data_IF_633134693711
#
_entry.id   IF_633134693711
#
_cell.length_a   1.000
_cell.length_b   1.000
_cell.length_c   1.000
_cell.angle_alpha   90.00
_cell.angle_beta   90.00
_cell.angle_gamma   90.00
#
_symmetry.space_group_name_H-M   'P 1'
#
loop_
_entity.id
_entity.type
_entity.pdbx_description
1 polymer ?
#
# COMPACT_ATOMS: atom_id res chain seq x y z
N UNK A 1 -6.24 71.04 -20.85
CA UNK A 1 -6.28 70.31 -19.52
C UNK A 1 -6.72 68.76 -19.37
N UNK A 2 -5.92 67.77 -19.31
CA UNK A 2 -5.57 66.58 -19.36
C UNK A 2 -6.30 65.70 -18.62
N UNK A 3 -6.29 64.29 -19.20
CA UNK A 3 -7.56 63.17 -18.98
C UNK A 3 -7.25 62.74 -17.53
N UNK A 4 -8.28 62.46 -16.49
CA UNK A 4 -8.56 62.15 -15.16
C UNK A 4 -8.16 59.87 -15.33
N UNK A 5 -7.01 59.45 -15.63
CA UNK A 5 -7.04 58.15 -15.53
C UNK A 5 -7.47 57.19 -14.50
N UNK A 6 -8.46 56.37 -15.07
CA UNK A 6 -9.30 55.70 -13.66
C UNK A 6 -8.13 53.99 -14.13
N UNK A 7 -7.50 53.61 -12.99
CA UNK A 7 -6.82 52.27 -12.83
C UNK A 7 -8.14 51.64 -12.28
N UNK A 8 -7.95 50.48 -12.75
CA UNK A 8 -8.72 49.18 -13.09
C UNK A 8 -7.78 48.18 -12.60
N UNK A 9 -8.41 48.05 -11.00
CA UNK A 9 -7.83 46.67 -10.12
C UNK A 9 -8.37 45.20 -10.40
N UNK A 10 -7.32 44.50 -11.16
CA UNK A 10 -7.84 42.96 -11.44
C UNK A 10 -7.60 42.22 -10.38
N UNK A 11 -8.55 42.03 -9.95
CA UNK A 11 -7.80 40.81 -9.09
C UNK A 11 -7.73 39.57 -8.88
N UNK A 12 -6.84 39.30 -9.25
CA UNK A 12 -6.54 37.31 -9.73
C UNK A 12 -6.49 36.67 -8.83
N UNK A 13 -7.61 36.30 -8.26
CA UNK A 13 -7.81 34.84 -7.20
C UNK A 13 -6.61 34.06 -7.53
N UNK A 14 -5.50 34.05 -7.43
CA UNK A 14 -4.93 32.47 -7.84
C UNK A 14 -5.62 31.68 -6.85
N UNK A 15 -6.15 30.77 -7.56
CA UNK A 15 -6.61 29.46 -6.79
C UNK A 15 -5.81 28.90 -5.82
N UNK A 16 -5.99 28.44 -4.57
CA UNK A 16 -5.19 28.09 -4.14
C UNK A 16 -5.58 25.73 -3.90
N UNK A 17 -4.48 25.73 -4.66
CA UNK A 17 -4.62 24.48 -5.23
C UNK A 17 -3.63 23.35 -4.75
N UNK A 18 -3.00 24.06 -3.53
CA UNK A 18 -1.26 23.66 -3.29
C UNK A 18 -1.32 22.99 -1.90
N UNK A 19 -2.61 21.64 -1.45
CA UNK A 19 -2.36 21.30 0.12
C UNK A 19 -3.48 19.65 -0.30
N UNK A 20 -3.76 19.91 -0.97
CA UNK A 20 -5.00 18.67 -0.49
C UNK A 20 -4.61 17.26 -1.87
N UNK A 21 -3.24 17.36 -2.69
CA UNK A 21 -2.73 16.59 -2.95
C UNK A 21 -1.82 15.29 -2.79
N UNK A 22 -1.27 15.90 -1.05
CA UNK A 22 -0.49 15.22 -0.24
C UNK A 22 -1.23 14.05 -0.07
N UNK A 23 -0.76 12.55 -0.66
CA UNK A 23 -1.55 11.31 0.11
C UNK A 23 -2.73 10.93 -0.28
N UNK A 24 -2.74 10.36 -1.95
CA UNK A 24 -3.90 9.92 -2.44
C UNK A 24 -3.84 8.32 -1.99
N UNK A 25 -4.05 7.61 -1.49
CA UNK A 25 -4.38 6.05 -0.81
C UNK A 25 -4.53 5.35 -2.31
N UNK A 26 -5.43 6.22 -3.02
CA UNK A 26 -5.37 5.13 -4.94
C UNK A 26 -4.46 4.93 -5.67
N UNK A 27 -3.33 6.37 -6.00
CA UNK A 27 -2.35 6.56 -6.73
C UNK A 27 -0.88 5.94 -5.59
N UNK A 28 -1.02 5.87 -4.17
CA UNK A 28 -0.08 5.11 -3.87
C UNK A 28 -0.22 3.26 -3.79
N UNK A 29 -1.56 2.39 -3.74
CA UNK A 29 -1.14 1.38 -3.96
C UNK A 29 -0.99 0.97 -6.03
N UNK A 30 -1.46 1.45 -6.47
CA UNK A 30 -1.37 1.83 -8.17
C UNK A 30 -0.05 1.36 -8.34
N UNK A 31 1.01 2.70 -7.19
CA UNK A 31 2.11 2.63 -7.10
C UNK A 31 3.31 1.43 -6.98
N UNK A 32 2.70 0.95 -5.77
CA UNK A 32 3.02 -0.53 -5.31
C UNK A 32 2.79 -1.29 -6.32
N UNK A 33 1.62 -1.51 -6.60
CA UNK A 33 1.53 -2.40 -7.50
C UNK A 33 2.21 -2.54 -8.69
N UNK A 34 2.67 -1.55 -9.10
CA UNK A 34 3.01 -1.26 -10.25
C UNK A 34 4.67 -1.58 -10.48
N UNK A 35 5.18 -0.89 -9.21
CA UNK A 35 7.06 -1.92 -8.87
C UNK A 35 6.45 -3.12 -8.98
N UNK A 36 5.93 -3.71 -8.18
CA UNK A 36 5.68 -5.47 -7.78
C UNK A 36 5.89 -5.89 -9.61
N UNK A 37 5.29 -5.42 -10.43
CA UNK A 37 4.43 -5.63 -11.60
C UNK A 37 5.94 -5.99 -12.31
N UNK A 38 6.47 -4.58 -12.58
CA UNK A 38 7.86 -4.42 -13.27
C UNK A 38 8.71 -5.37 -12.69
N UNK A 39 8.61 -6.11 -11.71
CA UNK A 39 9.54 -7.45 -11.55
C UNK A 39 9.10 -8.44 -11.91
N UNK A 40 8.17 -8.64 -12.09
CA UNK A 40 7.31 -10.18 -12.85
C UNK A 40 6.23 -10.59 -12.38
N UNK A 41 5.68 -11.90 -13.04
CA UNK A 41 4.08 -12.02 -12.45
C UNK A 41 4.22 -13.11 -11.35
N UNK A 42 3.03 -12.38 -10.70
CA UNK A 42 3.12 -13.19 -9.00
C UNK A 42 3.13 -14.77 -9.13
N UNK A 43 3.36 -15.17 -8.14
CA UNK A 43 3.86 -16.77 -8.11
C UNK A 43 4.32 -17.34 -6.78
N UNK A 44 3.68 -18.25 -5.79
CA UNK A 44 3.68 -18.95 -5.09
C UNK A 44 4.64 -20.16 -5.56
N UNK A 45 5.64 -20.29 -5.19
CA UNK A 45 6.53 -21.63 -4.72
C UNK A 45 7.27 -21.63 -3.65
N UNK A 46 7.08 -22.95 -3.34
CA UNK A 46 7.68 -23.48 -1.81
C UNK A 46 7.36 -22.66 -0.53
N UNK A 47 8.37 -22.68 0.53
CA UNK A 47 7.37 -22.31 1.86
C UNK A 47 9.29 -21.65 2.30
N UNK A 48 8.65 -20.45 3.52
CA UNK A 48 9.80 -20.21 4.05
C UNK A 48 9.29 -19.45 5.16
N UNK A 49 10.76 -19.06 6.17
CA UNK A 49 10.44 -18.74 7.37
C UNK A 49 10.18 -17.13 7.09
N UNK A 50 8.89 -16.61 8.23
CA UNK A 50 8.69 -15.35 8.46
C UNK A 50 8.44 -15.35 9.92
N UNK A 51 9.48 -14.98 10.72
CA UNK A 51 8.97 -14.57 12.29
C UNK A 51 8.81 -15.63 12.67
N UNK A 52 9.39 -17.10 12.61
CA UNK A 52 9.32 -18.21 13.29
C UNK A 52 7.72 -19.20 12.84
N UNK A 53 7.01 -18.54 11.92
CA UNK A 53 6.31 -19.02 10.97
C UNK A 53 6.56 -19.31 9.45
N UNK A 54 6.54 -20.56 9.26
CA UNK A 54 6.29 -20.95 7.90
C UNK A 54 5.38 -20.97 7.26
N UNK A 55 5.46 -20.05 5.79
CA UNK A 55 4.46 -19.67 4.86
C UNK A 55 4.92 -19.75 3.55
N UNK A 56 3.79 -19.63 2.61
CA UNK A 56 4.37 -19.73 1.40
C UNK A 56 5.33 -18.99 0.85
N UNK A 57 6.18 -18.80 0.02
CA UNK A 57 7.21 -17.95 -0.64
C UNK A 57 6.26 -17.34 -2.10
N UNK A 58 5.95 -15.87 -1.84
CA UNK A 58 5.61 -15.52 -3.09
C UNK A 58 6.74 -14.62 -3.49
N UNK A 59 6.65 -14.66 -4.88
CA UNK A 59 7.45 -14.26 -6.27
C UNK A 59 7.04 -13.33 -6.92
N UNK A 60 7.39 -12.18 -7.29
CA UNK A 60 7.13 -11.85 -8.54
C UNK A 60 8.45 -11.91 -9.51
N UNK A 61 8.25 -12.10 -10.59
CA UNK A 61 9.50 -12.43 -11.23
C UNK A 61 10.56 -13.78 -10.95
N UNK A 62 11.39 -13.72 -10.10
CA UNK A 62 12.50 -14.18 -9.93
C UNK A 62 13.04 -13.78 -8.10
N UNK A 63 12.21 -12.52 -8.17
CA UNK A 63 12.32 -11.52 -6.39
C UNK A 63 11.55 -12.25 -5.38
N UNK A 64 11.95 -13.47 -4.87
CA UNK A 64 11.21 -13.39 -4.06
C UNK A 64 10.79 -12.54 -2.50
N UNK A 65 9.44 -12.02 -2.37
CA UNK A 65 9.48 -10.98 -1.85
C UNK A 65 9.18 -11.15 -0.11
N UNK A 66 9.07 -12.60 0.23
CA UNK A 66 9.10 -12.60 1.82
C UNK A 66 10.66 -12.42 2.25
N UNK A 67 10.57 -11.46 3.51
CA UNK A 67 11.92 -11.12 4.43
C UNK A 67 12.58 -9.82 3.06
N UNK A 68 12.27 -9.70 2.30
CA UNK A 68 12.72 -8.29 0.89
C UNK A 68 11.95 -7.29 1.16
N UNK A 69 12.22 -6.17 1.62
CA UNK A 69 11.85 -4.97 1.79
C UNK A 69 11.87 -3.39 1.04
N UNK A 70 12.68 -4.02 -0.37
CA UNK A 70 13.05 -2.71 -1.01
C UNK A 70 12.20 -2.37 -1.65
N UNK A 71 10.90 -2.70 -2.29
CA UNK A 71 9.85 -2.14 -2.46
C UNK A 71 9.23 -1.37 -1.58
N UNK A 72 8.43 -2.11 -0.87
CA UNK A 72 7.84 -1.51 0.00
C UNK A 72 8.57 -0.26 0.99
N UNK A 73 9.98 -0.10 1.36
CA UNK A 73 10.66 0.91 1.82
C UNK A 73 10.69 1.78 0.44
N UNK A 74 10.91 1.18 -0.59
CA UNK A 74 10.85 2.76 -1.93
C UNK A 74 9.40 3.10 -2.08
N UNK A 75 8.38 2.88 -1.71
CA UNK A 75 7.07 3.26 -1.39
C UNK A 75 6.69 4.92 -0.31
N UNK A 76 7.82 4.27 0.92
CA UNK A 76 7.60 4.73 1.86
C UNK A 76 8.86 6.56 1.48
N UNK A 77 9.30 6.19 0.75
CA UNK A 77 10.29 7.37 0.20
C UNK A 77 9.64 8.16 -0.27
N UNK A 78 9.03 7.51 -1.57
CA UNK A 78 8.46 8.08 -2.59
C UNK A 78 6.76 8.79 -2.39
N UNK A 79 6.36 8.33 -1.38
CA UNK A 79 4.89 8.90 -0.98
C UNK A 79 4.75 9.44 0.50
N UNK A 80 5.97 8.81 1.30
CA UNK A 80 5.48 9.26 3.33
C UNK A 80 4.54 8.11 3.60
N UNK A 81 4.27 7.11 2.78
CA UNK A 81 3.16 5.95 3.22
C UNK A 81 3.64 4.92 3.79
N UNK A 82 2.91 4.01 4.31
CA UNK A 82 2.98 2.74 4.82
C UNK A 82 2.70 1.61 3.88
N UNK A 83 3.34 0.84 3.90
CA UNK A 83 2.98 -0.11 2.66
C UNK A 83 3.54 -1.55 3.04
N UNK A 84 3.18 -2.53 2.10
CA UNK A 84 2.82 -4.09 2.84
C UNK A 84 2.77 -5.19 1.88
N UNK A 85 3.12 -6.48 1.87
CA UNK A 85 2.55 -7.25 0.67
C UNK A 85 2.36 -8.37 2.55
N UNK A 86 1.17 -8.89 1.89
CA UNK A 86 0.44 -9.98 2.46
C UNK A 86 0.59 -11.35 1.18
N UNK A 87 1.25 -12.80 2.02
CA UNK A 87 1.03 -14.10 1.18
C UNK A 87 -0.43 -14.44 1.57
N UNK A 88 -0.91 -15.40 0.50
CA UNK A 88 -2.12 -16.29 1.48
C UNK A 88 -1.74 -17.79 2.23
N UNK A 89 -1.95 -17.75 2.84
CA UNK A 89 -1.69 -19.32 3.97
C UNK A 89 -2.76 -19.93 4.40
N UNK A 90 -3.45 -20.69 3.45
CA UNK A 90 -4.95 -20.95 3.95
C UNK A 90 -5.96 -20.53 3.71
N UNK A 91 -6.84 -20.12 4.92
CA UNK A 91 -7.36 -18.93 4.58
C UNK A 91 -7.22 -17.59 5.25
N UNK A 92 -5.82 -17.74 5.83
CA UNK A 92 -5.68 -15.97 6.23
C UNK A 92 -4.79 -15.70 5.25
N UNK A 93 -4.15 -13.94 5.72
CA UNK A 93 -2.81 -13.19 5.20
C UNK A 93 -1.90 -13.62 5.94
N UNK A 94 -1.28 -13.63 5.93
CA UNK A 94 0.30 -13.39 6.31
C UNK A 94 1.21 -12.45 6.10
N UNK A 95 1.79 -11.48 6.64
CA UNK A 95 2.40 -9.83 6.32
C UNK A 95 4.06 -10.65 6.51
N UNK A 96 4.10 -10.66 5.16
CA UNK A 96 5.51 -11.15 4.50
C UNK A 96 6.84 -9.71 4.36
N UNK A 97 6.51 -9.32 3.96
CA UNK A 97 7.16 -7.77 3.52
C UNK A 97 6.65 -6.39 3.92
N UNK A 98 6.99 -5.57 5.00
CA UNK A 98 6.27 -4.28 5.58
C UNK A 98 7.20 -3.28 6.01
N UNK A 99 6.81 -2.00 5.64
CA UNK A 99 7.36 -1.13 6.52
C UNK A 99 6.90 -0.50 7.80
N UNK A 100 5.85 -1.13 7.75
CA UNK A 100 5.14 -0.70 9.12
C UNK A 100 6.00 -1.34 10.31
N UNK A 101 6.19 -0.51 11.73
CA UNK A 101 7.06 -0.47 13.12
C UNK A 101 5.94 -1.20 13.65
N UNK A 102 6.08 -1.89 14.85
CA UNK A 102 5.85 -1.99 16.16
C UNK A 102 6.33 -1.06 17.10
N UNK A 103 5.81 -1.02 17.93
CA UNK A 103 5.75 -0.14 18.85
C UNK A 103 7.44 0.16 19.16
N UNK A 104 8.17 -1.32 19.19
CA UNK A 104 9.21 -1.44 19.52
C UNK A 104 10.12 -1.38 18.71
N UNK A 105 9.95 -1.02 17.29
CA UNK A 105 10.28 -0.25 16.49
C UNK A 105 11.17 -1.32 15.70
N UNK A 106 10.75 -2.47 15.27
CA UNK A 106 10.94 -3.98 14.43
C UNK A 106 9.63 -3.72 13.56
N UNK A 107 9.85 -4.04 12.34
CA UNK A 107 9.24 -4.42 11.38
C UNK A 107 7.78 -5.48 11.61
N UNK A 108 6.76 -5.37 11.69
CA UNK A 108 5.77 -6.22 12.16
C UNK A 108 5.71 -7.63 11.20
N UNK A 109 6.45 -8.19 10.63
CA UNK A 109 6.40 -9.25 9.47
C UNK A 109 5.27 -10.22 10.54
N UNK A 110 4.94 -11.51 10.23
CA UNK A 110 4.07 -12.60 10.72
C UNK A 110 2.80 -12.27 11.38
N UNK A 111 2.51 -10.96 11.56
CA UNK A 111 0.93 -10.78 12.08
C UNK A 111 0.24 -10.99 10.73
N UNK A 112 -1.16 -11.51 10.68
CA UNK A 112 -2.06 -11.14 9.89
C UNK A 112 -2.88 -9.82 9.64
N UNK A 113 -3.60 -10.26 8.45
CA UNK A 113 -4.25 -9.41 8.23
C UNK A 113 -5.50 -9.44 9.01
N UNK A 114 -6.08 -8.33 10.05
CA UNK A 114 -7.39 -8.34 10.31
C UNK A 114 -8.60 -8.65 9.71
N UNK A 115 -9.60 -9.27 10.46
CA UNK A 115 -10.61 -10.00 9.67
C UNK A 115 -11.78 -8.82 9.79
N UNK A 116 -11.66 -7.56 8.78
CA UNK A 116 -12.65 -6.73 8.99
C UNK A 116 -13.06 -6.09 7.01
N UNK A 117 -13.15 -5.15 7.34
CA UNK A 117 -14.28 -4.97 5.45
C UNK A 117 -12.69 -5.17 4.38
N UNK A 118 -11.57 -4.41 4.65
CA UNK A 118 -11.02 -5.01 3.91
C UNK A 118 -10.42 -6.10 3.56
N UNK A 119 -10.14 -7.62 4.81
CA UNK A 119 -10.20 -8.60 4.12
C UNK A 119 -11.35 -9.17 3.58
N UNK A 120 -12.83 -8.83 3.98
CA UNK A 120 -13.63 -9.44 3.42
C UNK A 120 -13.93 -8.66 1.32
N UNK A 121 -12.98 -7.85 1.09
CA UNK A 121 -13.25 -7.10 0.53
C UNK A 121 -12.07 -8.11 -0.97
N UNK A 122 -10.65 -8.29 -0.34
CA UNK A 122 -10.14 -9.19 -0.83
C UNK A 122 -9.90 -10.24 -0.99
N UNK A 123 -10.63 -11.25 0.10
CA UNK A 123 -11.27 -12.48 -0.69
C UNK A 123 -12.30 -12.53 -1.66
N UNK A 124 -13.10 -11.50 -1.85
CA UNK A 124 -13.50 -11.33 -3.17
C UNK A 124 -13.19 -11.05 -4.31
N UNK A 125 -11.74 -10.71 -4.36
CA UNK A 125 -10.90 -9.90 -5.32
C UNK A 125 -11.17 -8.92 -5.92
N UNK A 126 -11.65 -7.85 -5.03
CA UNK A 126 -12.15 -6.83 -5.06
C UNK A 126 -11.58 -5.96 -4.02
N UNK A 127 -11.04 -4.54 -4.87
CA UNK A 127 -10.16 -3.95 -3.91
C UNK A 127 -10.94 -3.03 -2.89
N UNK A 128 -10.07 -2.94 -1.66
CA UNK A 128 -10.99 -1.53 -0.60
C UNK A 128 -9.95 -0.42 -0.40
N UNK A 129 -10.78 0.72 -0.83
CA UNK A 129 -9.97 1.69 -0.23
C UNK A 129 -10.86 2.66 1.18
N UNK A 130 -10.40 2.89 2.10
CA UNK A 130 -11.17 3.43 3.40
C UNK A 130 -10.30 3.40 5.13
N UNK A 131 -10.78 4.27 5.32
CA UNK A 131 -10.53 4.04 7.19
C UNK A 131 -10.08 3.09 7.36
N UNK A 132 -9.13 2.89 7.85
CA UNK A 132 -8.61 1.32 8.94
C UNK A 132 -7.71 1.62 10.07
N UNK A 133 -8.12 0.96 11.01
CA UNK A 133 -6.90 0.76 12.29
C UNK A 133 -5.98 0.21 12.43
N UNK A 134 -4.61 0.21 12.29
CA UNK A 134 -3.47 -0.64 11.99
C UNK A 134 -2.89 -0.31 13.77
N UNK A 135 -2.70 -1.13 14.16
CA UNK A 135 -1.85 -1.23 15.73
C UNK A 135 -2.44 0.03 16.83
N UNK A 136 -3.72 0.61 16.67
CA UNK A 136 -3.96 1.55 17.50
C UNK A 136 -3.71 2.38 16.50
N UNK A 137 -3.39 2.93 15.31
CA UNK A 137 -3.37 4.44 14.74
C UNK A 137 -4.33 3.91 13.62
N UNK A 138 -4.89 5.24 13.43
CA UNK A 138 -5.98 5.40 12.45
C UNK A 138 -4.56 5.69 11.32
N UNK A 139 -5.33 4.97 10.05
CA UNK A 139 -4.80 5.34 8.23
C UNK A 139 -5.74 5.43 7.42
N UNK A 140 -5.84 6.36 6.55
CA UNK A 140 -6.17 5.82 5.27
C UNK A 140 -6.17 5.04 4.40
N UNK A 141 -6.24 4.12 4.22
CA UNK A 141 -5.76 2.68 4.01
C UNK A 141 -6.58 2.24 2.32
N UNK A 142 -5.61 1.59 1.68
CA UNK A 142 -6.16 1.00 0.61
C UNK A 142 -4.92 -0.60 0.58
N UNK A 143 -6.02 -1.56 -0.03
CA UNK A 143 -5.81 -2.73 -0.54
C UNK A 143 -6.19 -3.45 -1.63
N UNK A 144 -5.41 -4.49 -2.30
CA UNK A 144 -5.42 -4.93 -3.76
C UNK A 144 -5.07 -6.01 -2.96
N UNK A 145 -6.10 -7.04 -3.87
CA UNK A 145 -5.79 -8.95 -4.20
C UNK A 145 -4.43 -9.16 -5.08
N UNK A 146 -3.61 -9.80 -5.20
CA UNK A 146 -2.38 -10.19 -5.46
C UNK A 146 -3.02 -11.45 -6.21
N UNK A 147 -3.16 -11.48 -7.61
CA UNK A 147 -4.11 -12.59 -8.37
C UNK A 147 -2.44 -13.40 -9.11
N UNK A 148 -2.74 -14.74 -8.87
CA UNK A 148 -1.57 -15.50 -10.09
C UNK A 148 -2.09 -15.68 -11.68
N UNK A 149 -0.97 -16.06 -12.32
CA UNK A 149 -1.68 -16.15 -13.72
C UNK A 149 -3.01 -16.53 -14.10
N UNK A 150 -3.50 -17.77 -13.11
CA UNK A 150 -4.76 -18.32 -13.19
C UNK A 150 -5.77 -17.73 -12.77
N UNK A 151 -5.28 -16.24 -11.80
CA UNK A 151 -6.50 -15.75 -11.26
C UNK A 151 -7.22 -15.72 -9.96
N UNK A 152 -6.30 -17.09 -9.09
CA UNK A 152 -6.25 -17.29 -7.87
C UNK A 152 -5.58 -16.34 -7.13
N UNK A 153 -6.45 -15.93 -6.26
CA UNK A 153 -5.56 -15.03 -5.28
C UNK A 153 -4.82 -15.27 -4.44
N UNK A 154 -3.65 -15.09 -4.04
CA UNK A 154 -2.09 -15.77 -3.70
C UNK A 154 -1.31 -14.68 -3.03
N UNK A 155 -2.37 -13.06 -2.60
CA UNK A 155 -1.45 -12.62 -1.44
C UNK A 155 -2.81 -11.06 -1.57
N UNK A 156 -1.81 -10.21 -1.10
CA UNK A 156 -2.59 -9.32 -0.81
C UNK A 156 -1.02 -7.44 -0.49
N UNK A 157 -1.96 -6.81 -1.57
CA UNK A 157 -0.50 -5.43 -0.94
C UNK A 157 -1.47 -4.69 -0.07
N UNK A 158 -0.97 -3.92 0.66
CA UNK A 158 -1.84 -2.82 1.32
C UNK A 158 -0.53 -1.75 0.93
N UNK A 159 -1.16 -0.41 1.30
CA UNK A 159 -0.88 1.16 1.49
C UNK A 159 -1.74 1.66 2.81
N UNK A 160 -0.93 2.67 3.82
CA UNK A 160 -1.80 3.30 4.58
C UNK A 160 -0.44 4.84 4.95
N UNK A 161 -1.49 6.00 4.52
CA UNK A 161 -1.16 7.17 5.09
C UNK A 161 -1.66 7.56 6.18
N UNK A 162 -1.02 7.83 7.59
CA UNK A 162 -1.66 8.09 9.03
C UNK A 162 -2.00 9.43 8.62
N UNK A 163 -3.40 9.22 9.22
CA UNK A 163 -4.17 10.66 9.96
C UNK A 163 -3.39 11.33 10.56
#
# INVERSE_FOLDING_TARGET
MKPTTSIAIAILAVAAHSAALANDPKATIADLDARLAKIGAPRLEGSVDVAGKTVPAIYFGERKINNNYDVVDSIRKAHNATATVFVKDGEEFVRVSTNVLTPEGKRGIGTLLARNQAYAAVIKGTQYCGPIDVLGTAFDACYNPIKDAGGKIIGVTYIGHKK
#
